data_IF_123151519831
#
_entry.id   IF_123151519831
#
_cell.length_a   1.000
_cell.length_b   1.000
_cell.length_c   1.000
_cell.angle_alpha   90.00
_cell.angle_beta   90.00
_cell.angle_gamma   90.00
#
_symmetry.space_group_name_H-M   'P 1'
#
loop_
_entity.id
_entity.type
_entity.pdbx_description
1 polymer ?
#
# COMPACT_ATOMS: atom_id res chain seq x y z
N UNK A 1 -29.40 -28.09 19.67
CA UNK A 1 -29.44 -27.34 18.58
C UNK A 1 -29.62 -25.85 19.39
N UNK A 2 -28.26 -25.80 19.51
CA UNK A 2 -28.30 -23.93 20.03
C UNK A 2 -28.60 -22.95 19.15
N UNK A 3 -29.91 -21.91 18.84
CA UNK A 3 -30.17 -20.87 17.93
C UNK A 3 -28.59 -20.45 18.08
N UNK A 4 -28.24 -19.83 16.77
CA UNK A 4 -27.25 -18.65 16.64
C UNK A 4 -27.52 -17.34 17.49
N UNK A 5 -27.19 -17.28 18.25
CA UNK A 5 -27.00 -15.67 18.91
C UNK A 5 -27.36 -14.63 17.60
N UNK A 6 -28.45 -14.25 18.02
CA UNK A 6 -29.06 -12.82 17.23
C UNK A 6 -27.83 -11.84 18.11
N UNK A 7 -27.42 -10.87 17.36
CA UNK A 7 -26.48 -10.19 17.34
C UNK A 7 -27.04 -8.58 17.66
N UNK A 8 -27.20 -8.64 19.15
CA UNK A 8 -28.21 -7.69 20.17
C UNK A 8 -26.66 -6.08 19.73
N UNK A 9 -27.40 -5.36 18.95
CA UNK A 9 -26.13 -3.87 18.82
C UNK A 9 -26.01 -3.23 20.27
N UNK A 10 -27.21 -3.52 20.95
CA UNK A 10 -26.57 -2.91 22.05
C UNK A 10 -26.03 -3.07 23.16
N UNK A 11 -25.76 -4.42 22.95
CA UNK A 11 -24.58 -5.28 24.23
C UNK A 11 -23.59 -5.46 23.35
N UNK A 12 -22.90 -5.73 22.54
CA UNK A 12 -22.27 -5.17 21.57
C UNK A 12 -20.79 -4.42 21.95
N UNK A 13 -22.29 -2.86 21.59
CA UNK A 13 -21.63 -1.32 21.90
C UNK A 13 -20.93 -1.19 23.15
N UNK A 14 -21.92 -1.78 24.24
CA UNK A 14 -21.29 -1.67 25.64
C UNK A 14 -20.18 -2.37 26.05
N UNK A 15 -19.95 -3.57 25.41
CA UNK A 15 -18.77 -4.23 25.57
C UNK A 15 -17.33 -3.74 24.81
N UNK A 16 -17.25 -3.14 23.67
CA UNK A 16 -16.52 -2.69 22.76
C UNK A 16 -15.83 -1.21 23.81
N UNK A 17 -17.21 -0.20 23.98
CA UNK A 17 -16.57 0.86 25.19
C UNK A 17 -15.64 0.22 26.77
N UNK A 18 -16.19 -1.03 26.99
CA UNK A 18 -15.12 -1.56 27.89
C UNK A 18 -13.84 -1.95 27.33
N UNK A 19 -13.94 -2.73 26.53
CA UNK A 19 -12.94 -3.26 25.78
C UNK A 19 -11.71 -1.90 25.42
N UNK A 20 -11.84 -0.65 24.64
CA UNK A 20 -11.48 0.37 24.32
C UNK A 20 -10.22 0.92 25.86
N UNK A 21 -11.57 1.02 26.68
CA UNK A 21 -11.07 1.69 28.07
C UNK A 21 -9.75 0.92 28.95
N UNK A 22 -10.18 -0.43 28.61
CA UNK A 22 -8.80 -1.52 28.81
C UNK A 22 -7.72 -1.56 28.21
N UNK A 23 -7.69 -1.43 26.93
CA UNK A 23 -6.84 -0.97 26.18
C UNK A 23 -6.23 0.08 26.21
N UNK A 24 -6.65 0.91 26.70
CA UNK A 24 -6.06 2.77 26.97
C UNK A 24 -5.33 2.76 28.55
N UNK A 25 -6.00 1.74 29.30
CA UNK A 25 -5.57 1.69 30.90
C UNK A 25 -4.49 1.01 30.77
N UNK A 26 -4.10 -0.06 29.62
CA UNK A 26 -2.65 -1.04 29.72
C UNK A 26 -1.73 -0.35 28.92
N UNK A 27 -2.13 0.95 27.83
CA UNK A 27 -1.36 1.28 27.23
C UNK A 27 -0.72 2.52 28.04
N UNK A 28 -1.22 3.33 28.68
CA UNK A 28 -0.72 4.35 30.39
C UNK A 28 -0.08 3.12 30.73
N UNK A 29 -0.43 2.07 32.01
CA UNK A 29 0.75 1.35 32.60
C UNK A 29 1.90 0.79 32.06
N UNK A 30 1.40 0.58 30.49
CA UNK A 30 2.75 0.26 29.83
C UNK A 30 3.69 1.35 29.68
N UNK A 31 2.98 2.29 29.07
CA UNK A 31 3.86 3.31 27.90
C UNK A 31 5.08 3.13 27.76
N UNK A 32 6.03 3.19 28.69
CA UNK A 32 7.30 2.64 28.51
C UNK A 32 7.63 1.69 27.73
N UNK A 33 7.01 0.94 27.76
CA UNK A 33 7.82 -0.55 26.86
C UNK A 33 7.25 -0.30 26.14
N UNK A 34 5.68 0.12 25.58
CA UNK A 34 5.44 0.13 24.16
C UNK A 34 5.96 1.61 23.27
N UNK A 35 6.55 2.49 24.39
CA UNK A 35 7.62 3.74 23.52
C UNK A 35 8.68 3.13 23.06
N UNK A 36 9.62 2.24 23.48
CA UNK A 36 10.72 1.64 23.98
C UNK A 36 10.33 0.92 22.58
N UNK A 37 9.49 0.11 22.56
CA UNK A 37 8.99 -1.08 21.26
C UNK A 37 8.89 -0.25 20.00
N UNK A 38 8.30 0.45 20.08
CA UNK A 38 7.95 2.05 18.94
C UNK A 38 9.15 2.14 18.65
N UNK A 39 10.53 2.27 19.27
CA UNK A 39 11.60 3.66 19.10
C UNK A 39 12.73 2.59 18.62
N UNK A 40 12.79 0.93 18.71
CA UNK A 40 13.50 0.09 18.54
C UNK A 40 12.74 -0.30 16.86
N UNK A 41 11.86 -0.65 16.81
CA UNK A 41 11.44 -0.94 14.96
C UNK A 41 11.77 0.44 14.36
N UNK A 42 11.22 1.53 14.82
CA UNK A 42 11.62 2.51 14.04
C UNK A 42 13.39 2.51 13.58
N UNK A 43 14.04 2.08 15.02
CA UNK A 43 15.51 2.23 14.75
C UNK A 43 16.12 0.98 14.03
N UNK A 44 15.32 0.04 14.03
CA UNK A 44 15.49 -0.99 12.43
C UNK A 44 15.24 -0.88 11.65
N UNK A 45 14.11 -0.25 11.12
CA UNK A 45 13.51 -0.08 9.97
C UNK A 45 14.30 1.16 9.05
N UNK A 46 15.05 2.22 10.10
CA UNK A 46 15.75 2.99 9.74
C UNK A 46 17.40 2.66 9.57
N UNK A 47 17.95 1.85 10.06
CA UNK A 47 18.70 0.83 10.25
C UNK A 47 18.89 0.10 8.80
N UNK A 48 18.17 -0.56 8.86
CA UNK A 48 17.88 -1.51 7.45
C UNK A 48 17.76 -0.70 6.08
N UNK A 49 17.66 0.46 6.41
CA UNK A 49 17.31 1.46 5.40
C UNK A 49 18.88 2.68 4.77
N UNK A 50 19.47 2.33 5.96
CA UNK A 50 21.02 3.04 5.87
C UNK A 50 21.87 1.90 5.35
N UNK A 51 21.33 0.83 5.55
CA UNK A 51 22.13 -0.31 4.92
C UNK A 51 21.88 -0.74 3.06
N UNK A 52 21.14 -0.71 2.89
CA UNK A 52 20.40 -1.26 2.09
C UNK A 52 21.03 0.08 0.68
N UNK A 53 20.63 1.30 1.42
CA UNK A 53 21.01 2.72 0.95
C UNK A 53 22.21 2.97 0.67
N UNK A 54 22.89 2.57 1.35
CA UNK A 54 24.15 3.27 1.74
C UNK A 54 24.09 4.70 2.32
N UNK A 55 23.29 4.99 3.25
CA UNK A 55 23.08 6.59 3.60
C UNK A 55 23.69 6.48 5.23
N UNK A 56 25.04 7.44 5.22
CA UNK A 56 25.17 7.22 6.87
C UNK A 56 24.12 8.24 7.39
N UNK A 57 23.09 7.74 7.96
CA UNK A 57 22.46 8.24 9.05
C UNK A 57 22.88 8.31 10.52
N UNK A 58 23.15 8.73 11.46
CA UNK A 58 23.41 8.97 12.99
C UNK A 58 22.34 8.63 13.82
N UNK A 59 21.50 7.65 13.74
CA UNK A 59 21.00 7.05 14.86
C UNK A 59 20.89 7.74 16.33
N UNK A 60 22.03 7.93 16.85
CA UNK A 60 22.42 8.43 18.08
C UNK A 60 22.25 9.99 18.20
N UNK A 61 22.29 10.56 17.12
CA UNK A 61 21.89 11.81 17.42
C UNK A 61 20.56 12.61 18.14
N UNK A 62 20.93 13.56 18.75
CA UNK A 62 19.11 14.09 20.07
C UNK A 62 18.05 14.04 18.56
N UNK A 63 18.26 14.61 17.66
CA UNK A 63 17.45 15.01 16.58
C UNK A 63 16.85 13.91 16.26
N UNK A 64 17.33 12.43 15.37
CA UNK A 64 17.33 11.26 15.11
C UNK A 64 16.54 10.82 16.25
N UNK A 65 16.89 10.49 17.35
CA UNK A 65 16.08 9.68 18.31
C UNK A 65 14.79 10.89 18.96
N UNK A 66 14.55 11.98 18.67
CA UNK A 66 13.15 12.40 19.07
C UNK A 66 12.06 12.35 17.98
N UNK A 67 13.04 12.06 16.34
CA UNK A 67 12.05 11.74 15.17
C UNK A 67 11.38 10.02 15.19
N UNK A 68 12.04 9.33 15.93
CA UNK A 68 11.57 8.16 16.04
C UNK A 68 10.03 7.62 16.26
N UNK A 69 9.67 8.05 17.21
CA UNK A 69 8.00 8.55 17.49
C UNK A 69 7.20 8.57 15.96
N UNK A 70 7.61 9.65 15.81
CA UNK A 70 7.24 9.82 13.97
C UNK A 70 7.09 9.30 13.02
N UNK A 71 8.07 8.67 12.56
CA UNK A 71 8.65 8.02 11.65
C UNK A 71 7.98 6.59 11.99
N UNK A 72 8.32 5.72 13.28
CA UNK A 72 7.34 5.04 13.37
C UNK A 72 5.74 5.02 12.45
N UNK A 73 4.98 5.97 13.37
CA UNK A 73 3.55 6.01 13.48
C UNK A 73 3.48 6.35 11.90
N UNK A 74 4.11 7.12 10.80
CA UNK A 74 3.87 7.53 9.29
C UNK A 74 4.10 5.96 8.95
N UNK A 75 5.22 5.03 9.32
CA UNK A 75 5.34 3.72 8.60
C UNK A 75 4.27 3.45 9.12
N UNK A 76 3.79 2.90 10.25
CA UNK A 76 2.27 2.46 10.52
C UNK A 76 0.99 3.18 10.04
N UNK A 77 0.89 4.04 10.04
CA UNK A 77 0.08 4.68 9.08
C UNK A 77 -0.30 4.12 7.67
N UNK A 78 0.64 3.77 6.85
CA UNK A 78 1.18 3.94 5.45
C UNK A 78 0.42 2.47 5.56
N UNK A 79 1.60 1.42 6.47
CA UNK A 79 0.97 0.15 6.34
C UNK A 79 -0.62 -0.02 6.88
N UNK A 80 -0.95 0.15 7.68
CA UNK A 80 -2.44 0.45 7.98
C UNK A 80 -3.35 0.76 6.59
N UNK A 81 -2.87 1.63 5.99
CA UNK A 81 -3.80 1.90 4.72
C UNK A 81 -3.48 1.41 3.72
N UNK A 82 -2.04 0.22 3.42
CA UNK A 82 -2.18 -0.46 2.42
C UNK A 82 -3.25 -1.25 2.61
N UNK A 83 -2.89 -2.28 4.01
CA UNK A 83 -3.67 -3.11 4.13
C UNK A 83 -5.20 -2.94 4.07
N UNK A 84 -5.52 -1.71 4.63
CA UNK A 84 -7.15 -1.04 3.94
C UNK A 84 -7.71 -1.43 2.85
N UNK A 85 -6.65 -0.89 1.66
CA UNK A 85 -6.52 -1.03 0.24
C UNK A 85 -6.67 -2.23 -0.10
N UNK A 86 -5.78 -2.72 0.43
CA UNK A 86 -5.71 -4.50 -0.32
C UNK A 86 -6.69 -5.27 0.67
N UNK A 87 -7.54 -5.22 1.50
CA UNK A 87 -8.44 -5.82 1.92
C UNK A 87 -9.72 -5.48 1.81
N UNK A 88 -9.90 -4.02 1.55
CA UNK A 88 -11.60 -3.49 0.63
C UNK A 88 -11.80 -4.41 0.05
N UNK A 89 -11.37 -4.79 -0.82
CA UNK A 89 -12.38 -6.13 -2.01
C UNK A 89 -13.28 -6.41 -1.10
N UNK A 90 -12.55 -7.30 -0.49
CA UNK A 90 -13.41 -8.50 0.46
C UNK A 90 -14.64 -7.92 1.07
N UNK A 91 -14.57 -6.49 1.81
CA UNK A 91 -15.90 -5.82 2.23
C UNK A 91 -17.19 -6.28 1.22
N UNK A 92 -17.06 -6.36 0.35
CA UNK A 92 -17.88 -6.86 -0.54
C UNK A 92 -18.86 -7.63 -0.04
N UNK A 93 -18.13 -9.25 0.73
CA UNK A 93 -18.47 -10.01 1.19
C UNK A 93 -19.44 -9.76 2.20
N UNK A 94 -19.74 -8.94 3.12
CA UNK A 94 -20.21 -8.12 4.21
C UNK A 94 -21.34 -8.21 4.11
N UNK A 95 -21.66 -7.11 2.95
CA UNK A 95 -22.64 -6.93 2.64
C UNK A 95 -23.53 -7.21 2.08
N UNK A 96 -25.04 -7.66 2.36
CA UNK A 96 -26.15 -8.24 1.22
C UNK A 96 -26.68 -7.53 0.37
N UNK A 97 -26.29 -8.66 -0.47
CA UNK A 97 -26.67 -7.94 -2.32
C UNK A 97 -28.01 -7.84 -2.47
N UNK A 98 -29.21 -8.18 -1.71
CA UNK A 98 -30.11 -7.92 -1.96
C UNK A 98 -30.82 -8.10 -0.63
N UNK A 99 -31.70 -6.61 -0.37
CA UNK A 99 -32.28 -6.77 1.26
C UNK A 99 -33.41 -8.29 1.11
N UNK A 100 -32.83 -8.37 2.75
CA UNK A 100 -33.28 -9.68 2.89
C UNK A 100 -32.79 -11.00 2.96
N UNK A 101 -31.70 -10.83 1.81
CA UNK A 101 -30.78 -11.75 1.84
C UNK A 101 -29.68 -12.18 2.50
N UNK A 102 -29.31 -13.68 2.78
CA UNK A 102 -27.83 -13.30 3.69
C UNK A 102 -26.90 -12.85 2.86
N UNK A 103 -26.31 -12.94 3.88
CA UNK A 103 -24.43 -12.04 3.28
C UNK A 103 -24.10 -12.83 2.80
N UNK A 104 -22.77 -12.60 1.81
CA UNK A 104 -21.99 -13.43 0.94
C UNK A 104 -21.44 -14.24 1.85
N UNK A 105 -20.83 -13.60 3.17
CA UNK A 105 -20.20 -14.30 4.37
C UNK A 105 -20.62 -15.58 4.50
N UNK A 106 -22.13 -15.41 5.11
CA UNK A 106 -22.72 -16.52 5.79
C UNK A 106 -22.63 -17.46 4.89
N UNK A 107 -23.00 -17.51 2.95
CA UNK A 107 -22.48 -18.60 2.39
C UNK A 107 -21.50 -19.45 2.28
N UNK A 108 -20.29 -18.73 2.42
CA UNK A 108 -19.07 -19.39 2.62
C UNK A 108 -18.77 -20.19 3.93
N UNK A 109 -19.44 -19.93 5.08
CA UNK A 109 -19.33 -20.37 6.35
C UNK A 109 -20.60 -21.38 6.56
N UNK A 110 -21.32 -21.63 5.06
CA UNK A 110 -22.83 -22.21 5.61
C UNK A 110 -22.25 -24.05 5.88
N UNK A 111 -23.04 -24.51 6.59
CA UNK A 111 -22.77 -26.25 6.90
C UNK A 111 -22.70 -27.14 5.90
N UNK A 112 -23.50 -26.51 4.68
CA UNK A 112 -24.08 -26.80 3.69
C UNK A 112 -22.38 -27.09 2.73
N UNK A 113 -21.89 -28.68 2.21
CA UNK A 113 -20.69 -28.44 2.02
C UNK A 113 -20.86 -27.93 0.31
N UNK A 114 -22.11 -28.21 -0.81
CA UNK A 114 -21.97 -27.64 -1.78
C UNK A 114 -22.55 -26.19 -1.40
N UNK A 115 -23.03 -25.72 -1.02
CA UNK A 115 -23.38 -23.85 -0.42
C UNK A 115 -21.78 -23.50 -0.41
N UNK A 116 -21.13 -23.94 0.35
CA UNK A 116 -19.79 -23.61 0.91
C UNK A 116 -18.81 -23.25 -0.41
N UNK A 117 -19.04 -24.09 -0.80
CA UNK A 117 -17.66 -24.87 -2.09
C UNK A 117 -18.11 -24.03 -3.39
N UNK A 118 -19.36 -23.71 -3.57
CA UNK A 118 -20.04 -22.24 -4.77
C UNK A 118 -19.61 -21.20 -3.97
N UNK A 119 -20.13 -20.92 -2.91
CA UNK A 119 -19.81 -19.75 -2.24
C UNK A 119 -18.24 -18.85 -2.31
N UNK A 120 -17.19 -19.99 -1.81
CA UNK A 120 -16.04 -19.67 -2.05
C UNK A 120 -15.17 -19.81 -3.62
N UNK A 121 -16.03 -20.50 -4.76
CA UNK A 121 -15.61 -20.17 -6.00
C UNK A 121 -16.17 -19.15 -6.93
N UNK A 122 -17.30 -18.62 -6.38
CA UNK A 122 -18.04 -17.49 -6.53
C UNK A 122 -16.84 -16.23 -6.59
N UNK A 123 -16.93 -16.05 -5.19
CA UNK A 123 -15.57 -15.37 -4.43
C UNK A 123 -14.40 -15.04 -5.20
N UNK A 124 -13.50 -16.01 -5.37
CA UNK A 124 -12.33 -16.10 -6.07
C UNK A 124 -12.63 -16.08 -7.57
N UNK A 125 -13.32 -16.40 -8.14
CA UNK A 125 -13.78 -15.68 -9.72
C UNK A 125 -14.00 -14.28 -9.47
N UNK A 126 -14.61 -13.96 -8.72
CA UNK A 126 -14.77 -12.33 -8.69
C UNK A 126 -14.31 -11.78 -8.04
N UNK A 127 -12.66 -11.97 -7.69
CA UNK A 127 -11.61 -11.68 -7.35
C UNK A 127 -10.51 -11.58 -8.62
N UNK A 128 -10.93 -12.54 -9.06
CA UNK A 128 -9.44 -12.86 -10.41
C UNK A 128 -10.16 -12.43 -11.75
N UNK A 129 -11.38 -12.03 -12.01
CA UNK A 129 -11.60 -11.50 -13.17
C UNK A 129 -11.22 -9.87 -13.59
N UNK A 130 -11.20 -9.01 -13.05
CA UNK A 130 -10.38 -7.89 -12.74
C UNK A 130 -9.04 -7.52 -13.07
N UNK A 131 -8.76 -8.72 -12.34
CA UNK A 131 -6.83 -8.91 -12.61
C UNK A 131 -6.53 -9.32 -13.49
N UNK A 132 -7.19 -10.76 -14.07
CA UNK A 132 -6.72 -11.22 -15.66
C UNK A 132 -7.49 -10.42 -16.61
N UNK A 133 -8.39 -9.40 -16.38
CA UNK A 133 -8.77 -8.77 -17.87
C UNK A 133 -7.93 -7.29 -17.85
N UNK A 134 -7.72 -7.03 -16.69
CA UNK A 134 -6.42 -5.79 -16.66
C UNK A 134 -5.18 -6.24 -17.35
N UNK A 135 -4.77 -7.27 -17.32
CA UNK A 135 -3.27 -8.07 -17.10
C UNK A 135 -3.59 -8.50 -18.90
N UNK A 136 -4.59 -8.86 -19.09
CA UNK A 136 -5.00 -9.05 -20.81
C UNK A 136 -4.64 -7.96 -21.40
N UNK A 137 -5.38 -6.44 -21.10
CA UNK A 137 -5.08 -5.46 -21.86
C UNK A 137 -3.94 -4.84 -22.01
N UNK A 138 -3.10 -5.14 -20.55
CA UNK A 138 -1.73 -3.97 -20.77
C UNK A 138 -0.82 -4.89 -21.41
N UNK A 139 -0.90 -6.26 -21.60
CA UNK A 139 -0.35 -7.37 -22.14
C UNK A 139 -0.41 -7.02 -23.61
N UNK A 140 -1.90 -6.77 -23.89
CA UNK A 140 -1.89 -6.76 -25.39
C UNK A 140 -1.73 -5.42 -26.02
N UNK A 141 -1.79 -4.28 -25.07
CA UNK A 141 -1.00 -3.08 -25.69
C UNK A 141 -0.12 -2.51 -25.91
N UNK A 142 0.89 -3.46 -24.61
CA UNK A 142 2.07 -3.09 -24.29
C UNK A 142 3.11 -4.07 -25.33
N UNK A 143 1.96 -5.23 -26.18
CA UNK A 143 3.20 -5.94 -27.06
C UNK A 143 2.67 -5.27 -28.64
N UNK A 144 1.80 -4.28 -28.91
CA UNK A 144 1.58 -4.03 -30.17
C UNK A 144 2.33 -2.14 -29.91
N UNK A 145 2.99 -1.85 -28.55
CA UNK A 145 3.09 -0.49 -28.73
C UNK A 145 2.25 0.44 -28.83
N UNK A 146 1.00 0.25 -29.21
CA UNK A 146 -0.34 1.13 -29.12
C UNK A 146 -0.51 1.69 -27.49
N UNK A 147 0.11 1.49 -26.86
CA UNK A 147 -0.16 2.31 -25.17
C UNK A 147 -0.65 4.10 -25.18
N UNK A 148 -0.37 5.01 -26.17
CA UNK A 148 -0.70 5.71 -26.30
C UNK A 148 -2.41 6.24 -27.25
N UNK A 149 -2.33 5.13 -27.62
CA UNK A 149 -3.64 5.29 -28.47
C UNK A 149 -5.18 5.45 -27.47
N UNK A 150 -6.14 6.13 -27.85
CA UNK A 150 -7.13 6.69 -27.25
C UNK A 150 -8.18 5.10 -26.97
N UNK A 151 -7.66 3.95 -27.89
CA UNK A 151 -8.04 2.91 -27.72
C UNK A 151 -7.80 2.03 -26.28
N UNK A 152 -6.39 2.24 -26.16
CA UNK A 152 -6.35 2.16 -24.61
C UNK A 152 -6.95 2.33 -23.19
N UNK A 153 -7.25 3.61 -23.64
CA UNK A 153 -8.17 4.17 -22.34
C UNK A 153 -9.52 3.83 -22.72
N UNK A 154 -10.17 3.36 -23.66
CA UNK A 154 -11.45 2.53 -23.63
C UNK A 154 -11.52 1.56 -23.19
N UNK A 155 -10.27 0.70 -23.53
CA UNK A 155 -9.96 -0.80 -22.99
C UNK A 155 -10.00 -0.67 -21.31
N UNK A 156 -9.15 0.13 -20.68
CA UNK A 156 -9.34 0.28 -19.85
C UNK A 156 -10.54 0.48 -19.51
N UNK A 157 -11.25 0.90 -19.05
CA UNK A 157 -12.66 1.45 -18.91
C UNK A 157 -13.71 0.36 -18.90
N UNK A 158 -13.49 -0.25 -20.04
CA UNK A 158 -14.45 -1.54 -20.08
C UNK A 158 -14.11 -2.24 -19.33
N UNK A 159 -12.81 -2.52 -18.51
CA UNK A 159 -12.21 -3.52 -17.46
C UNK A 159 -12.49 -3.23 -16.81
N UNK A 160 -12.92 -1.65 -16.14
CA UNK A 160 -14.03 -1.24 -15.12
C UNK A 160 -14.77 -1.67 -14.67
N UNK A 161 -15.72 -1.37 -15.97
CA UNK A 161 -17.47 -1.83 -15.96
C UNK A 161 -17.08 -3.41 -15.81
N UNK A 162 -16.58 -4.05 -16.60
CA UNK A 162 -16.95 -5.45 -16.59
C UNK A 162 -16.78 -6.20 -15.33
N UNK A 163 -15.42 -5.20 -14.74
CA UNK A 163 -14.98 -5.84 -13.14
C UNK A 163 -16.32 -5.83 -12.18
N UNK A 164 -16.92 -4.54 -11.97
CA UNK A 164 -17.51 -4.35 -11.23
C UNK A 164 -19.11 -5.40 -11.20
N UNK A 165 -19.35 -5.36 -13.22
CA UNK A 165 -20.27 -6.22 -13.35
C UNK A 165 -20.09 -7.45 -12.79
N UNK A 166 -19.07 -8.30 -13.00
CA UNK A 166 -18.48 -9.72 -12.19
C UNK A 166 -18.78 -9.72 -10.99
N UNK A 167 -18.44 -8.36 -10.13
CA UNK A 167 -18.75 -8.64 -8.37
C UNK A 167 -20.37 -8.65 -8.12
N UNK A 168 -21.02 -7.98 -9.33
CA UNK A 168 -22.64 -8.01 -8.86
C UNK A 168 -23.27 -8.86 -9.56
N UNK A 169 -22.56 -9.60 -10.32
CA UNK A 169 -23.35 -10.71 -10.79
C UNK A 169 -23.05 -12.11 -10.23
N UNK A 170 -21.36 -12.21 -9.82
CA UNK A 170 -21.08 -13.64 -9.46
C UNK A 170 -21.62 -13.21 -8.08
N UNK A 171 -21.64 -12.30 -7.10
CA UNK A 171 -21.83 -12.36 -5.56
C UNK A 171 -23.55 -12.27 -5.66
N UNK A 172 -24.28 -11.27 -6.45
CA UNK A 172 -25.20 -11.08 -6.42
C UNK A 172 -26.16 -12.28 -6.59
N UNK A 173 -25.96 -13.37 -7.38
CA UNK A 173 -26.32 -14.94 -7.71
C UNK A 173 -26.91 -14.86 -8.96
N UNK A 174 -27.61 -15.47 -9.66
CA UNK A 174 -28.28 -16.06 -10.80
C UNK A 174 -29.86 -15.80 -10.30
N UNK A 175 -30.06 -14.76 -10.43
CA UNK A 175 -31.43 -14.36 -10.93
C UNK A 175 -31.68 -14.11 -12.35
N UNK A 176 -32.43 -14.11 -13.40
CA UNK A 176 -33.02 -14.07 -14.53
C UNK A 176 -33.13 -13.04 -15.30
N UNK A 177 -32.52 -11.78 -14.15
CA UNK A 177 -32.82 -10.72 -14.76
C UNK A 177 -30.99 -10.05 -14.73
N UNK A 178 -30.63 -9.40 -15.79
CA UNK A 178 -29.53 -8.50 -15.83
C UNK A 178 -28.39 -7.56 -14.79
N UNK A 179 -29.98 -6.95 -14.14
CA UNK A 179 -29.42 -6.45 -13.25
C UNK A 179 -30.92 -6.98 -12.15
N UNK A 180 -30.76 -7.57 -10.91
CA UNK A 180 -31.60 -8.06 -9.89
C UNK A 180 -31.63 -6.49 -9.12
N UNK A 181 -32.72 -6.26 -8.60
CA UNK A 181 -33.07 -5.23 -7.46
C UNK A 181 -32.20 -5.47 -6.43
N UNK A 182 -30.94 -4.39 -6.34
CA UNK A 182 -29.47 -4.99 -5.43
C UNK A 182 -29.83 -3.29 -4.99
N UNK A 183 -29.41 -3.96 -3.71
CA UNK A 183 -28.97 -2.78 -2.78
C UNK A 183 -28.17 -1.00 -3.05
N UNK A 184 -28.42 -0.21 -2.67
CA UNK A 184 -27.35 0.55 -3.10
C UNK A 184 -26.54 0.68 -2.56
N UNK A 185 -26.60 -0.01 -1.18
CA UNK A 185 -24.91 0.09 -0.66
C UNK A 185 -23.87 -0.46 -0.76
N UNK A 186 -24.99 -2.52 -1.50
CA UNK A 186 -23.85 -3.03 -2.13
C UNK A 186 -23.47 -3.10 -3.26
N UNK A 187 -23.97 -1.81 -4.02
CA UNK A 187 -23.69 -1.34 -5.26
C UNK A 187 -22.64 -0.32 -4.78
N UNK A 188 -22.49 0.55 -4.26
CA UNK A 188 -21.52 1.75 -3.75
C UNK A 188 -20.35 0.76 -3.39
N UNK A 189 -20.37 -0.23 -2.44
CA UNK A 189 -19.11 -0.91 -2.46
C UNK A 189 -18.77 -1.71 -3.01
N UNK A 190 -19.17 -2.26 -3.94
CA UNK A 190 -19.10 -3.14 -5.23
C UNK A 190 -18.04 -2.45 -6.35
N UNK A 191 -18.40 -0.77 -6.13
CA UNK A 191 -17.55 -0.05 -7.00
C UNK A 191 -16.25 0.55 -6.47
N UNK A 192 -16.51 0.88 -5.38
CA UNK A 192 -15.57 1.18 -5.09
C UNK A 192 -14.38 0.04 -4.57
N UNK A 193 -14.86 -1.58 -4.42
CA UNK A 193 -13.93 -2.64 -4.68
C UNK A 193 -13.33 -2.59 -5.99
N UNK A 194 -14.12 -2.64 -7.48
CA UNK A 194 -13.62 -2.92 -8.19
C UNK A 194 -12.68 -1.89 -8.67
N UNK A 195 -12.40 -0.86 -8.26
CA UNK A 195 -11.46 0.39 -8.03
C UNK A 195 -10.27 0.30 -7.65
N UNK A 196 -10.25 -0.24 -6.60
CA UNK A 196 -9.29 -0.44 -5.48
C UNK A 196 -8.54 -1.87 -5.92
N UNK A 197 -9.58 -2.40 -6.62
CA UNK A 197 -8.65 -3.91 -6.87
C UNK A 197 -8.27 -3.64 -7.74
N UNK A 198 -8.57 -3.10 -9.13
CA UNK A 198 -7.74 -2.26 -10.08
C UNK A 198 -6.81 -1.57 -10.06
N UNK A 199 -6.68 -0.95 -8.70
CA UNK A 199 -5.53 0.13 -8.36
C UNK A 199 -4.19 -0.81 -7.87
N UNK A 200 -4.71 -1.43 -7.06
CA UNK A 200 -3.82 -2.80 -6.46
C UNK A 200 -3.05 -3.25 -7.45
N UNK A 201 -4.04 -4.02 -8.37
CA UNK A 201 -3.48 -4.58 -8.85
C UNK A 201 -2.28 -3.90 -10.39
N UNK A 202 -2.55 -2.88 -10.76
CA UNK A 202 -1.99 -1.78 -11.65
C UNK A 202 -0.70 -1.84 -10.54
N UNK A 203 -0.43 -1.47 -9.50
CA UNK A 203 0.61 -1.24 -8.60
C UNK A 203 1.53 -2.50 -8.49
N UNK A 204 1.07 -3.90 -8.43
CA UNK A 204 1.60 -4.50 -8.38
C UNK A 204 2.16 -4.96 -9.88
N UNK A 205 1.33 -4.68 -10.96
CA UNK A 205 1.86 -4.87 -12.04
C UNK A 205 2.80 -3.87 -12.38
N UNK A 206 2.73 -2.92 -11.90
CA UNK A 206 4.26 -1.83 -12.68
C UNK A 206 5.49 -2.28 -11.75
N UNK A 207 5.17 -3.07 -10.26
CA UNK A 207 5.96 -3.36 -9.49
C UNK A 207 7.13 -4.85 -9.96
N UNK A 208 5.74 -5.64 -10.75
CA UNK A 208 6.45 -6.03 -11.30
C UNK A 208 7.36 -6.23 -13.20
N UNK A 209 6.86 -5.34 -13.75
CA UNK A 209 7.41 -4.69 -14.80
C UNK A 209 9.12 -4.59 -14.36
N UNK A 210 9.22 -3.89 -13.51
CA UNK A 210 10.21 -3.02 -13.09
C UNK A 210 11.70 -4.09 -12.73
N UNK A 211 11.21 -5.72 -12.38
CA UNK A 211 12.14 -6.12 -11.78
C UNK A 211 12.22 -7.53 -13.51
N UNK A 212 11.45 -7.40 -14.53
CA UNK A 212 11.57 -8.36 -15.59
C UNK A 212 12.36 -7.56 -17.08
N UNK A 213 12.13 -6.13 -16.94
CA UNK A 213 12.27 -5.00 -18.11
C UNK A 213 13.76 -5.23 -18.82
N UNK A 214 14.26 -6.00 -18.09
CA UNK A 214 15.62 -6.05 -19.15
C UNK A 214 16.02 -7.02 -19.48
N UNK A 215 15.21 -8.58 -19.54
CA UNK A 215 15.08 -9.31 -20.08
C UNK A 215 14.91 -9.89 -21.23
N UNK A 216 15.56 -10.66 -22.20
CA UNK A 216 14.88 -10.94 -23.61
C UNK A 216 13.86 -11.82 -23.55
N UNK A 217 13.51 -12.21 -22.55
CA UNK A 217 11.90 -13.09 -22.52
C UNK A 217 10.81 -12.18 -21.66
N UNK A 218 10.72 -11.23 -21.60
CA UNK A 218 10.42 -10.00 -20.64
C UNK A 218 8.67 -10.41 -20.62
N UNK A 219 8.33 -11.07 -21.88
CA UNK A 219 7.02 -11.55 -22.02
C UNK A 219 6.40 -12.87 -20.56
N UNK A 220 7.32 -13.87 -21.13
CA UNK A 220 6.61 -15.13 -20.22
C UNK A 220 7.09 -14.78 -19.01
N UNK A 221 8.35 -13.70 -18.24
CA UNK A 221 8.37 -13.21 -17.10
C UNK A 221 6.67 -12.63 -16.71
N UNK A 222 6.18 -11.93 -17.16
CA UNK A 222 4.85 -10.98 -17.19
C UNK A 222 3.80 -11.78 -17.05
N UNK A 223 4.16 -12.85 -18.01
CA UNK A 223 2.39 -13.53 -17.74
C UNK A 223 3.00 -14.24 -16.42
N UNK A 224 3.98 -15.11 -16.30
CA UNK A 224 4.27 -15.90 -15.10
C UNK A 224 3.83 -14.93 -14.07
N UNK A 225 4.61 -13.75 -13.62
CA UNK A 225 4.43 -13.05 -12.47
C UNK A 225 2.90 -12.64 -11.93
N UNK A 226 2.39 -11.94 -13.83
CA UNK A 226 0.65 -11.67 -13.42
C UNK A 226 0.15 -13.21 -12.83
N UNK A 227 -0.12 -14.13 -13.30
CA UNK A 227 -0.37 -15.51 -12.40
C UNK A 227 -0.61 -15.49 -11.42
N UNK A 228 0.93 -15.57 -10.77
CA UNK A 228 1.57 -16.01 -9.50
C UNK A 228 0.92 -14.79 -8.32
N UNK A 229 0.97 -13.87 -8.85
CA UNK A 229 0.38 -12.27 -7.97
C UNK A 229 -1.21 -12.29 -7.85
N UNK A 230 -1.63 -12.80 -9.05
CA UNK A 230 -3.39 -12.64 -9.09
C UNK A 230 -3.14 -13.63 -7.88
N UNK A 231 -3.31 -14.80 -8.10
CA UNK A 231 -3.35 -15.92 -7.14
C UNK A 231 -2.98 -15.85 -5.84
N UNK A 232 -1.51 -14.92 -5.61
CA UNK A 232 -1.55 -15.21 -4.08
C UNK A 232 -2.32 -13.74 -3.50
N UNK A 233 -2.75 -12.73 -4.43
CA UNK A 233 -3.56 -11.20 -3.87
C UNK A 233 -5.05 -11.97 -3.73
N UNK A 234 -5.68 -13.02 -4.86
CA UNK A 234 -6.79 -13.59 -4.28
C UNK A 234 -6.82 -14.38 -3.14
N UNK A 235 -6.16 -15.61 -3.00
CA UNK A 235 -5.91 -15.91 -1.43
C UNK A 235 -5.40 -15.48 -0.26
N UNK A 236 -4.90 -14.25 0.11
CA UNK A 236 -5.02 -13.26 0.57
C UNK A 236 -6.03 -12.81 0.80
N UNK A 237 -6.77 -11.95 -0.11
CA UNK A 237 -8.39 -11.69 0.09
C UNK A 237 -9.27 -12.96 0.51
N UNK A 238 -8.74 -13.78 0.47
CA UNK A 238 -9.92 -14.69 0.44
C UNK A 238 -9.90 -15.61 1.82
N UNK A 239 -8.80 -15.73 2.38
CA UNK A 239 -8.28 -15.98 3.88
C UNK A 239 -8.87 -14.59 4.55
N UNK A 240 -8.20 -13.45 4.14
CA UNK A 240 -8.22 -11.92 5.02
C UNK A 240 -10.15 -11.94 5.47
N UNK A 241 -10.98 -12.03 4.49
CA UNK A 241 -12.48 -12.25 4.76
C UNK A 241 -12.91 -13.47 5.52
N UNK A 242 -12.16 -14.54 5.59
CA UNK A 242 -12.81 -15.79 6.37
C UNK A 242 -12.50 -15.16 7.99
N UNK A 243 -10.59 -14.32 7.81
CA UNK A 243 -9.96 -14.19 9.16
C UNK A 243 -10.93 -13.06 10.07
N UNK A 244 -11.30 -11.86 9.30
CA UNK A 244 -12.78 -11.34 9.57
C UNK A 244 -13.78 -11.71 10.12
N UNK A 245 -14.48 -12.90 9.34
CA UNK A 245 -15.68 -13.56 10.00
C UNK A 245 -15.09 -13.97 11.01
N UNK A 246 -13.96 -14.68 11.00
CA UNK A 246 -13.68 -15.09 12.58
C UNK A 246 -13.30 -14.48 13.86
N UNK A 247 -12.75 -13.28 13.60
CA UNK A 247 -12.50 -12.15 14.54
C UNK A 247 -14.00 -11.44 15.26
N UNK A 248 -14.79 -11.06 14.00
CA UNK A 248 -16.11 -10.67 14.35
C UNK A 248 -17.34 -11.62 15.10
N UNK A 249 -16.80 -13.06 14.89
CA UNK A 249 -17.60 -14.40 15.99
C UNK A 249 -16.90 -14.59 17.16
N UNK A 250 -15.56 -13.69 17.30
CA UNK A 250 -15.01 -13.74 18.69
C UNK A 250 -15.50 -13.19 19.62
N UNK A 251 -15.37 -13.23 20.80
CA UNK A 251 -16.06 -12.88 22.35
C UNK A 251 -15.09 -11.53 22.31
N UNK A 252 -13.98 -11.26 21.89
CA UNK A 252 -12.95 -9.59 21.87
C UNK A 252 -12.38 -9.83 20.57
N UNK A 253 -13.46 -8.64 19.93
CA UNK A 253 -12.44 -8.62 18.19
C UNK A 253 -11.75 -7.86 18.72
N UNK A 254 -12.28 -6.78 18.94
CA UNK A 254 -10.95 -5.39 19.28
C UNK A 254 -9.65 -6.20 20.00
N UNK A 255 -9.56 -6.56 20.99
CA UNK A 255 -8.31 -7.42 21.15
C UNK A 255 -7.65 -8.17 19.93
N UNK A 256 -8.26 -8.97 19.55
CA UNK A 256 -7.92 -9.69 18.39
C UNK A 256 -7.33 -8.49 17.18
N UNK A 257 -8.10 -7.78 16.75
CA UNK A 257 -7.36 -7.53 15.30
C UNK A 257 -6.22 -6.22 15.57
N UNK A 258 -6.33 -5.75 17.03
CA UNK A 258 -5.28 -4.81 17.49
C UNK A 258 -3.89 -5.46 17.44
N UNK A 259 -3.89 -6.55 17.98
CA UNK A 259 -2.77 -7.76 17.98
C UNK A 259 -2.18 -7.93 16.59
N UNK A 260 -3.30 -8.65 16.09
CA UNK A 260 -3.05 -8.67 14.56
C UNK A 260 -2.41 -7.63 13.53
N UNK A 261 -3.24 -6.43 13.46
CA UNK A 261 -2.80 -5.47 13.07
C UNK A 261 -1.08 -5.35 13.48
N UNK A 262 -0.75 -4.97 15.11
CA UNK A 262 0.38 -4.72 15.68
C UNK A 262 1.34 -5.75 14.99
N UNK A 263 1.49 -7.34 14.90
CA UNK A 263 2.08 -8.35 14.54
C UNK A 263 2.21 -8.36 13.10
N UNK A 264 0.98 -7.41 12.33
CA UNK A 264 1.94 -7.48 10.81
C UNK A 264 2.81 -6.15 10.72
N UNK A 265 2.35 -4.97 11.28
CA UNK A 265 3.24 -3.80 11.55
C UNK A 265 4.88 -4.47 11.65
N UNK A 266 4.68 -4.84 13.37
CA UNK A 266 5.70 -5.68 13.78
C UNK A 266 6.93 -6.27 12.46
N UNK A 267 5.96 -7.32 11.62
CA UNK A 267 6.59 -8.15 10.86
C UNK A 267 7.14 -7.29 9.67
N UNK A 268 6.32 -6.60 9.08
CA UNK A 268 6.91 -5.36 8.01
C UNK A 268 8.46 -4.63 8.55
N UNK A 269 8.04 -4.08 9.70
CA UNK A 269 8.90 -3.51 9.99
C UNK A 269 10.64 -4.07 10.22
N UNK A 270 10.50 -5.02 10.77
CA UNK A 270 11.52 -6.10 11.00
C UNK A 270 12.01 -7.03 9.65
N UNK A 271 11.14 -6.83 8.79
CA UNK A 271 11.76 -7.98 7.52
C UNK A 271 12.33 -6.49 6.83
N UNK A 272 13.72 -6.99 6.44
CA UNK A 272 15.10 -5.74 5.96
C UNK A 272 13.79 -5.48 4.79
N UNK A 273 13.77 -5.73 3.98
CA UNK A 273 13.55 -5.24 2.54
C UNK A 273 12.16 -4.63 2.50
N UNK A 274 11.19 -5.04 3.48
CA UNK A 274 10.16 -4.17 3.28
C UNK A 274 9.76 -3.08 4.85
N UNK A 275 11.12 -3.43 5.54
CA UNK A 275 11.20 -1.74 6.67
C UNK A 275 12.19 -1.04 5.78
N UNK A 276 12.95 -1.63 5.32
CA UNK A 276 14.42 -0.73 4.31
C UNK A 276 13.21 0.52 3.85
N UNK A 277 12.31 -0.25 2.73
CA UNK A 277 11.18 0.73 1.47
C UNK A 277 10.51 1.47 2.46
N UNK A 278 9.92 1.33 3.53
CA UNK A 278 8.45 1.87 4.22
C UNK A 278 9.43 3.17 4.98
N UNK A 279 10.70 3.09 5.83
CA UNK A 279 11.26 3.87 6.34
C UNK A 279 12.17 4.68 5.20
N UNK A 280 12.37 4.12 4.22
CA UNK A 280 12.53 4.86 2.98
C UNK A 280 11.71 6.11 2.48
N UNK A 281 10.55 5.63 1.90
CA UNK A 281 10.06 6.46 1.57
C UNK A 281 9.65 7.78 2.73
N UNK A 282 9.44 7.14 4.08
CA UNK A 282 9.01 8.36 5.01
C UNK A 282 10.26 9.42 5.07
N UNK A 283 11.23 9.15 5.26
CA UNK A 283 12.76 9.40 4.89
C UNK A 283 12.77 11.00 3.94
N UNK A 284 12.52 10.17 2.82
CA UNK A 284 12.49 10.75 1.57
C UNK A 284 11.38 12.10 1.43
N UNK A 285 10.56 11.67 2.05
CA UNK A 285 8.75 12.30 1.62
C UNK A 285 9.19 13.66 3.04
N UNK A 286 9.67 13.21 3.78
CA UNK A 286 9.78 14.30 5.16
C UNK A 286 10.93 15.20 4.77
N UNK A 287 12.13 14.75 3.74
CA UNK A 287 13.46 15.45 3.39
C UNK A 287 12.81 16.37 2.71
N UNK A 288 12.00 15.69 1.24
CA UNK A 288 11.97 16.64 0.10
C UNK A 288 10.36 17.31 -0.05
N UNK A 289 9.56 17.05 1.04
CA UNK A 289 8.27 17.41 1.18
C UNK A 289 7.22 16.75 0.01
N UNK A 290 7.86 15.39 -0.11
CA UNK A 290 7.23 14.99 -1.11
C UNK A 290 7.30 14.61 -2.46
N UNK A 291 8.68 15.80 -2.99
CA UNK A 291 8.89 16.24 -4.38
C UNK A 291 10.48 14.42 -4.50
N UNK A 292 9.96 13.74 -5.80
CA UNK A 292 11.07 12.51 -5.78
C UNK A 292 11.92 13.43 -6.36
N UNK A 293 12.42 14.44 -7.05
CA UNK A 293 13.64 15.42 -7.78
C UNK A 293 13.30 16.58 -7.24
N UNK A 294 14.47 17.10 -7.05
CA UNK A 294 14.57 18.82 -6.24
C UNK A 294 15.77 19.33 -6.87
N UNK A 295 15.61 20.67 -7.10
CA UNK A 295 17.17 21.44 -7.44
C UNK A 295 17.01 22.39 -6.54
N UNK A 296 18.32 22.37 -5.96
CA UNK A 296 18.86 23.54 -4.62
C UNK A 296 19.04 25.13 -5.02
N UNK A 297 18.67 25.90 -4.64
CA UNK A 297 19.28 26.88 -5.13
C UNK A 297 20.04 27.44 -3.71
N UNK A 298 21.36 27.58 -3.51
CA UNK A 298 22.71 27.65 -3.12
C UNK A 298 22.49 29.00 -2.11
N UNK A 299 22.46 29.72 -0.94
CA UNK A 299 22.38 30.83 -0.34
C UNK A 299 24.36 31.14 -0.76
N UNK A 300 24.31 32.61 -0.76
CA UNK A 300 25.80 33.63 -1.51
C UNK A 300 26.93 32.73 -0.56
N UNK A 301 26.59 32.37 0.80
CA UNK A 301 27.76 32.03 1.19
C UNK A 301 27.97 30.39 1.35
N UNK A 302 27.78 29.75 0.53
CA UNK A 302 27.52 27.78 0.87
C UNK A 302 28.13 27.12 -0.05
N UNK A 303 29.32 27.40 -0.76
CA UNK A 303 29.98 26.63 -1.58
C UNK A 303 31.23 26.21 -1.68
N UNK A 304 31.26 25.05 -1.32
CA UNK A 304 33.06 24.56 -1.40
C UNK A 304 33.09 22.94 -2.11
N UNK A 305 31.62 22.66 -2.23
CA UNK A 305 31.76 21.38 -3.08
C UNK A 305 31.57 21.38 -4.33
N UNK A 306 32.56 21.27 -5.64
CA UNK A 306 32.67 21.97 -6.87
C UNK A 306 32.05 20.87 -7.73
N UNK A 307 31.41 19.81 -7.14
CA UNK A 307 30.80 18.57 -7.88
C UNK A 307 29.19 18.92 -8.05
N UNK A 308 28.74 19.45 -6.85
CA UNK A 308 27.06 20.09 -6.82
C UNK A 308 26.75 21.08 -7.84
N UNK A 309 27.07 22.29 -8.11
CA UNK A 309 26.56 22.83 -8.97
C UNK A 309 26.26 22.65 -10.59
N UNK A 310 25.06 22.75 -10.97
CA UNK A 310 24.71 23.16 -12.57
C UNK A 310 25.71 23.31 -13.43
N UNK A 311 26.76 22.99 -14.35
CA UNK A 311 27.18 23.41 -15.24
C UNK A 311 26.36 24.30 -15.95
N UNK A 312 25.30 24.97 -16.12
CA UNK A 312 24.57 26.11 -16.43
C UNK A 312 24.16 27.23 -15.34
N UNK A 313 23.81 27.11 -13.98
CA UNK A 313 24.11 28.20 -13.55
C UNK A 313 24.47 27.40 -11.97
N UNK A 314 25.79 28.45 -11.53
CA UNK A 314 26.58 28.26 -10.45
C UNK A 314 25.94 28.54 -9.07
N UNK A 315 24.52 28.78 -9.33
CA UNK A 315 23.68 29.55 -8.22
C UNK A 315 22.50 28.09 -7.75
N UNK A 316 22.57 27.11 -8.33
CA UNK A 316 22.00 25.93 -9.16
C UNK A 316 22.34 24.38 -8.55
N UNK A 317 21.92 23.34 -7.72
CA UNK A 317 22.55 22.49 -8.20
C UNK A 317 22.06 21.55 -9.23
N UNK A 318 22.68 20.22 -9.82
CA UNK A 318 21.98 19.30 -10.72
C UNK A 318 20.73 19.03 -9.88
N UNK A 319 19.90 18.15 -10.89
CA UNK A 319 18.94 17.41 -10.26
C UNK A 319 19.28 16.27 -9.01
N UNK A 320 18.85 16.46 -7.83
CA UNK A 320 19.18 15.59 -6.73
C UNK A 320 17.77 15.23 -6.11
N UNK A 321 17.96 13.75 -5.48
CA UNK A 321 16.74 13.08 -5.15
C UNK A 321 17.58 13.14 -3.45
N UNK A 322 16.70 14.00 -2.67
CA UNK A 322 16.70 13.67 -1.23
C UNK A 322 16.56 12.61 -0.49
N UNK A 323 17.75 11.87 -0.19
CA UNK A 323 17.83 10.81 0.89
C UNK A 323 16.69 10.71 2.18
N UNK A 324 17.42 11.56 2.77
CA UNK A 324 17.32 11.82 4.30
C UNK A 324 17.20 13.60 4.82
N UNK A 325 17.24 13.75 5.94
CA UNK A 325 17.78 14.83 6.56
C UNK A 325 18.07 14.10 8.05
N UNK A 326 19.46 14.61 8.15
CA UNK A 326 19.93 14.36 9.42
C UNK A 326 20.90 15.10 10.01
N UNK A 327 20.49 15.78 11.21
CA UNK A 327 20.89 16.95 12.23
C UNK A 327 20.49 18.24 11.28
N UNK A 328 22.19 18.78 11.38
CA UNK A 328 21.77 20.48 10.56
C UNK A 328 21.95 19.95 8.29
N UNK A 329 22.24 18.61 7.70
CA UNK A 329 22.42 18.17 6.84
C UNK A 329 21.52 17.27 5.92
N UNK A 330 21.09 17.63 4.76
CA UNK A 330 20.30 17.17 3.59
C UNK A 330 21.24 15.52 3.44
N UNK A 331 21.18 14.28 3.10
CA UNK A 331 21.36 13.80 2.52
C UNK A 331 20.93 13.68 1.37
N UNK A 332 21.88 14.01 -0.19
CA UNK A 332 21.56 14.02 -1.79
C UNK A 332 22.30 12.58 -2.33
N UNK A 333 21.64 12.03 -3.03
CA UNK A 333 22.18 11.31 -4.40
C UNK A 333 21.94 12.03 -5.63
N UNK A 334 22.33 11.89 -6.80
CA UNK A 334 22.41 12.86 -8.10
C UNK A 334 21.30 12.24 -8.72
N UNK A 335 19.83 12.46 -9.39
CA UNK A 335 18.77 11.87 -9.54
C UNK A 335 19.31 10.99 -10.52
N UNK A 336 18.96 10.01 -11.02
CA UNK A 336 19.23 8.66 -11.72
C UNK A 336 20.49 7.88 -11.66
N UNK A 337 21.14 8.51 -10.80
CA UNK A 337 22.61 7.88 -10.82
C UNK A 337 22.57 6.58 -10.55
N UNK A 338 23.39 5.64 -10.76
CA UNK A 338 23.26 3.93 -10.68
C UNK A 338 24.41 3.95 -9.66
N UNK A 339 25.12 5.26 -9.36
CA UNK A 339 26.45 5.48 -8.06
C UNK A 339 25.57 5.50 -6.44
N UNK A 340 25.92 4.98 -5.74
CA UNK A 340 24.95 5.13 -4.45
C UNK A 340 25.48 5.62 -3.73
N UNK A 341 26.87 6.86 -4.28
CA UNK A 341 27.15 8.14 -3.43
C UNK A 341 26.06 9.24 -3.09
N UNK A 342 26.30 9.42 -1.88
CA UNK A 342 25.94 10.09 -1.23
C UNK A 342 26.69 11.50 -1.01
N UNK A 343 25.87 12.79 -1.19
CA UNK A 343 26.26 13.85 -0.70
C UNK A 343 25.76 14.63 0.18
N UNK A 344 26.81 15.04 1.30
CA UNK A 344 25.73 15.98 2.64
C UNK A 344 26.05 17.42 2.11
N UNK A 345 24.60 18.51 2.62
CA UNK A 345 24.29 19.44 2.00
C UNK A 345 23.93 20.00 3.28
N UNK A 346 24.51 20.78 3.85
CA UNK A 346 24.15 21.67 5.17
C UNK A 346 23.17 22.59 4.53
N UNK A 347 21.72 22.19 5.49
CA UNK A 347 20.83 23.36 5.41
C UNK A 347 21.33 24.76 5.45
N UNK A 348 22.19 25.58 6.23
CA UNK A 348 22.46 26.73 6.00
C UNK A 348 22.92 26.84 4.69
N UNK A 349 23.33 26.13 3.74
CA UNK A 349 23.90 26.39 2.55
C UNK A 349 22.49 26.36 1.24
N UNK A 350 21.25 26.06 1.70
CA UNK A 350 20.18 25.99 1.07
C UNK A 350 19.28 27.37 1.11
N UNK A 351 19.23 27.97 0.31
CA UNK A 351 17.99 28.65 0.11
C UNK A 351 16.80 28.95 -0.28
N UNK A 352 16.81 27.95 -1.57
CA UNK A 352 15.25 27.10 -1.56
C UNK A 352 15.23 26.23 -2.81
N UNK A 353 14.19 25.37 -2.55
CA UNK A 353 14.34 23.59 -2.98
C UNK A 353 12.86 24.28 -4.29
N UNK A 354 13.25 23.69 -5.43
CA UNK A 354 12.55 23.33 -6.36
C UNK A 354 11.97 22.29 -6.84
N UNK A 355 10.29 21.86 -7.30
CA UNK A 355 10.88 20.57 -8.54
C UNK A 355 11.69 20.41 -9.55
N UNK A 356 12.31 19.08 -10.01
CA UNK A 356 12.78 19.44 -11.31
C UNK A 356 11.67 19.66 -12.25
N UNK A 357 12.25 20.84 -13.17
CA UNK A 357 10.54 20.72 -14.41
C UNK A 357 10.87 19.30 -15.09
N UNK A 358 9.86 18.84 -15.67
CA UNK A 358 9.12 17.71 -16.53
C UNK A 358 9.88 17.09 -17.87
N UNK A 359 10.28 18.04 -17.94
CA UNK A 359 11.61 17.90 -19.36
C UNK A 359 12.72 17.87 -18.74
N UNK A 360 13.03 16.63 -19.26
CA UNK A 360 14.70 15.85 -18.88
C UNK A 360 15.18 17.07 -19.09
N UNK A 361 16.15 17.83 -18.59
CA UNK A 361 17.21 18.94 -18.62
C UNK A 361 18.55 18.06 -19.28
N UNK A 362 18.20 16.50 -19.07
CA UNK A 362 19.40 15.86 -19.65
C UNK A 362 19.75 14.97 -20.99
N UNK A 363 18.45 15.73 -21.80
CA UNK A 363 18.22 15.58 -23.18
C UNK A 363 19.17 16.82 -24.12
N UNK A 364 19.26 17.34 -23.60
CA UNK A 364 20.92 18.50 -24.40
C UNK A 364 21.56 18.36 -23.99
N UNK A 365 22.77 17.23 -24.14
CA UNK A 365 24.11 16.77 -24.61
C UNK A 365 24.15 15.54 -24.99
#
# INVERSE_FOLDING_TARGET
MSAPNQYSPSAAVKNWKAEIIRGLKYCKEHGWLLSGGIALLAAISIFNYSMRENVPINLTAASAIASLPVIFTAIACIVILLLGCVLLPTAITFIPPIPGRPTPIVRIFSGRPKVRIKARKSLILALMIPAATTSIIIFFYSYYNDVESPLFGLSVFSSIILSISSFIRILGGKGNKFFPRISLDFLAVSIAAALIQIITWLSILKFSLFLFADEKNWMLGFVLVAIVATLTLTFLQTFAAAGISQLLASSKPLNHLALTITTIVVAMCAFPPTGSMLAGFVMQSMASGGRNCVIIKWSKSGFEDPTLPSQNDKKSSIALKLMAVDGSDYLARANNSKQKEIQRIPVSSVRSMYECPSKNPNDEN
#
